data_IF_203439926977
#
_entry.id   IF_203439926977
#
_cell.length_a   1.000
_cell.length_b   1.000
_cell.length_c   1.000
_cell.angle_alpha   90.00
_cell.angle_beta   90.00
_cell.angle_gamma   90.00
#
_symmetry.space_group_name_H-M   'P 1'
#
loop_
_entity.id
_entity.type
_entity.pdbx_description
1 polymer ?
2 non-polymer ?
3 non-polymer ?
4 water ?
#
# COMPACT_ATOMS: atom_id res chain seq x y z
N UNK A 12 -7.03 6.64 29.60
CA UNK A 12 -6.42 5.54 28.78
C UNK A 12 -7.42 4.98 27.76
N UNK A 13 -8.66 4.76 28.19
CA UNK A 13 -9.74 4.32 27.32
C UNK A 13 -10.25 5.49 26.48
N UNK A 14 -10.33 6.67 27.09
CA UNK A 14 -10.70 7.90 26.39
C UNK A 14 -9.66 8.24 25.32
N UNK A 15 -8.39 8.07 25.68
CA UNK A 15 -7.27 8.36 24.78
C UNK A 15 -7.34 7.49 23.52
N UNK A 16 -7.58 6.19 23.70
CA UNK A 16 -7.71 5.28 22.56
C UNK A 16 -8.87 5.64 21.64
N UNK A 17 -9.98 6.09 22.22
CA UNK A 17 -11.15 6.51 21.44
C UNK A 17 -10.90 7.82 20.69
N UNK A 18 -10.18 8.74 21.33
CA UNK A 18 -9.82 10.02 20.70
C UNK A 18 -8.86 9.81 19.52
N UNK A 19 -7.87 8.95 19.71
CA UNK A 19 -6.92 8.60 18.65
C UNK A 19 -7.61 7.89 17.48
N UNK A 20 -8.53 6.98 17.78
CA UNK A 20 -9.28 6.28 16.74
C UNK A 20 -10.16 7.24 15.93
N UNK A 21 -10.77 8.21 16.61
CA UNK A 21 -11.52 9.27 15.93
C UNK A 21 -10.62 10.07 15.00
N UNK A 22 -9.42 10.40 15.46
CA UNK A 22 -8.45 11.14 14.65
C UNK A 22 -8.00 10.31 13.44
N UNK A 23 -7.75 9.02 13.66
CA UNK A 23 -7.39 8.13 12.56
C UNK A 23 -8.52 8.09 11.51
N UNK A 24 -9.76 7.93 11.97
CA UNK A 24 -10.90 7.83 11.06
C UNK A 24 -11.09 9.09 10.20
N UNK A 25 -10.72 10.25 10.73
CA UNK A 25 -10.83 11.53 10.00
C UNK A 25 -9.88 11.59 8.79
N UNK A 26 -8.88 10.72 8.77
CA UNK A 26 -7.92 10.66 7.67
C UNK A 26 -8.08 9.43 6.78
N UNK A 27 -9.19 8.71 6.95
CA UNK A 27 -9.47 7.52 6.14
C UNK A 27 -10.76 7.71 5.34
N UNK A 28 -10.66 7.49 4.04
CA UNK A 28 -11.84 7.32 3.20
C UNK A 28 -11.79 5.98 2.50
N UNK A 29 -12.93 5.33 2.38
CA UNK A 29 -13.00 4.00 1.77
C UNK A 29 -14.24 3.84 0.91
N UNK A 30 -14.09 3.16 -0.21
CA UNK A 30 -15.19 2.90 -1.12
C UNK A 30 -15.01 1.60 -1.90
N UNK A 31 -16.13 0.94 -2.18
CA UNK A 31 -16.14 -0.24 -3.02
C UNK A 31 -16.25 0.21 -4.47
N UNK A 32 -15.15 0.15 -5.21
CA UNK A 32 -15.11 0.70 -6.57
C UNK A 32 -15.00 -0.31 -7.69
N UNK A 33 -14.41 -1.46 -7.42
CA UNK A 33 -14.17 -2.46 -8.44
C UNK A 33 -15.07 -3.67 -8.29
N UNK A 34 -15.74 -4.04 -9.38
CA UNK A 34 -16.64 -5.19 -9.41
C UNK A 34 -15.84 -6.49 -9.38
N UNK A 35 -16.53 -7.61 -9.21
CA UNK A 35 -15.89 -8.92 -9.20
C UNK A 35 -15.17 -9.21 -10.52
N UNK A 36 -15.81 -8.85 -11.64
CA UNK A 36 -15.19 -8.99 -12.97
C UNK A 36 -13.98 -8.08 -13.15
N UNK A 37 -14.10 -6.83 -12.73
CA UNK A 37 -12.99 -5.88 -12.78
C UNK A 37 -11.80 -6.36 -11.93
N UNK A 38 -12.10 -6.89 -10.75
CA UNK A 38 -11.06 -7.48 -9.88
C UNK A 38 -10.37 -8.67 -10.56
N UNK A 39 -11.18 -9.54 -11.16
CA UNK A 39 -10.64 -10.72 -11.85
C UNK A 39 -9.65 -10.35 -12.94
N UNK A 40 -9.99 -9.32 -13.71
CA UNK A 40 -9.14 -8.85 -14.79
C UNK A 40 -7.83 -8.28 -14.24
N UNK A 41 -7.93 -7.48 -13.17
CA UNK A 41 -6.74 -6.88 -12.56
C UNK A 41 -5.85 -7.95 -11.93
N UNK A 42 -6.49 -8.93 -11.28
CA UNK A 42 -5.78 -10.05 -10.66
C UNK A 42 -5.01 -10.87 -11.68
N UNK A 43 -5.60 -11.05 -12.87
CA UNK A 43 -4.90 -11.68 -13.99
C UNK A 43 -3.64 -10.90 -14.38
N UNK A 44 -3.73 -9.57 -14.37
CA UNK A 44 -2.59 -8.71 -14.69
C UNK A 44 -1.52 -8.76 -13.60
N UNK A 45 -1.94 -8.78 -12.34
CA UNK A 45 -1.00 -8.93 -11.23
C UNK A 45 -0.22 -10.25 -11.36
N UNK A 46 -0.95 -11.31 -11.71
CA UNK A 46 -0.33 -12.62 -11.98
C UNK A 46 0.72 -12.53 -13.10
N UNK A 47 0.43 -11.73 -14.12
CA UNK A 47 1.38 -11.49 -15.22
C UNK A 47 2.66 -10.82 -14.73
N UNK A 48 2.52 -9.84 -13.84
CA UNK A 48 3.67 -9.16 -13.23
C UNK A 48 4.54 -10.17 -12.47
N UNK A 49 3.91 -11.01 -11.65
CA UNK A 49 4.65 -12.01 -10.87
C UNK A 49 5.42 -12.93 -11.82
N UNK A 50 4.76 -13.36 -12.88
CA UNK A 50 5.37 -14.23 -13.90
C UNK A 50 6.55 -13.56 -14.58
N UNK A 51 6.37 -12.30 -14.98
CA UNK A 51 7.45 -11.54 -15.62
C UNK A 51 8.65 -11.33 -14.73
N UNK A 52 8.41 -11.14 -13.43
CA UNK A 52 9.48 -10.99 -12.45
C UNK A 52 10.29 -12.29 -12.34
N UNK A 53 9.58 -13.41 -12.33
CA UNK A 53 10.21 -14.73 -12.23
C UNK A 53 11.06 -15.06 -13.46
N UNK A 54 10.67 -14.49 -14.60
CA UNK A 54 11.41 -14.66 -15.86
C UNK A 54 12.61 -13.71 -15.98
N UNK A 55 12.86 -12.92 -14.94
CA UNK A 55 13.98 -11.97 -14.92
C UNK A 55 13.84 -10.81 -15.90
N UNK A 56 12.59 -10.43 -16.20
CA UNK A 56 12.33 -9.43 -17.23
C UNK A 56 12.29 -7.99 -16.73
N UNK A 57 12.28 -7.81 -15.40
CA UNK A 57 12.25 -6.47 -14.85
C UNK A 57 13.63 -5.95 -14.49
N UNK A 58 13.75 -4.63 -14.41
CA UNK A 58 14.95 -3.99 -13.90
C UNK A 58 15.27 -4.42 -12.47
N UNK A 59 16.55 -4.33 -12.12
CA UNK A 59 17.09 -4.73 -10.82
C UNK A 59 16.22 -4.28 -9.63
N UNK A 60 15.89 -3.00 -9.57
CA UNK A 60 15.22 -2.44 -8.40
C UNK A 60 13.71 -2.45 -8.46
N UNK A 61 13.15 -3.04 -9.51
CA UNK A 61 11.70 -3.15 -9.64
C UNK A 61 11.17 -4.21 -8.69
N UNK A 62 11.97 -5.24 -8.45
CA UNK A 62 11.48 -6.39 -7.68
C UNK A 62 12.19 -6.50 -6.33
N UNK A 63 11.38 -6.52 -5.26
CA UNK A 63 11.90 -6.74 -3.91
C UNK A 63 11.26 -8.01 -3.33
N UNK A 64 12.05 -9.08 -3.26
CA UNK A 64 11.57 -10.35 -2.74
C UNK A 64 11.86 -10.48 -1.25
N UNK A 65 10.82 -10.81 -0.49
CA UNK A 65 10.97 -11.07 0.94
C UNK A 65 10.13 -12.30 1.28
N UNK A 66 10.47 -13.00 2.39
CA UNK A 66 9.87 -14.30 2.68
C UNK A 66 8.38 -14.49 2.34
N UNK A 67 7.48 -13.77 2.98
CA UNK A 67 6.05 -13.98 2.72
C UNK A 67 5.33 -12.81 2.02
N UNK A 68 6.12 -11.87 1.48
CA UNK A 68 5.61 -10.67 0.83
C UNK A 68 6.61 -10.17 -0.22
N UNK A 69 6.17 -10.10 -1.47
CA UNK A 69 6.97 -9.50 -2.54
C UNK A 69 6.43 -8.12 -2.86
N UNK A 70 7.33 -7.18 -3.19
CA UNK A 70 6.93 -5.85 -3.65
C UNK A 70 7.45 -5.63 -5.06
N UNK A 71 6.60 -5.03 -5.89
CA UNK A 71 6.95 -4.70 -7.26
C UNK A 71 6.78 -3.20 -7.44
N UNK A 72 7.88 -2.50 -7.74
CA UNK A 72 7.92 -1.04 -7.77
C UNK A 72 7.88 -0.55 -9.21
N UNK A 73 6.93 0.33 -9.52
CA UNK A 73 6.82 0.92 -10.85
C UNK A 73 6.69 2.43 -10.76
N UNK A 74 7.29 3.12 -11.75
CA UNK A 74 7.30 4.58 -11.78
C UNK A 74 8.43 5.13 -10.94
N UNK A 75 8.31 4.93 -9.62
CA UNK A 75 9.36 5.23 -8.67
C UNK A 75 9.41 4.14 -7.60
N UNK A 76 10.62 3.84 -7.14
CA UNK A 76 10.83 2.95 -6.01
C UNK A 76 11.83 3.56 -5.03
N UNK A 77 11.95 2.94 -3.85
CA UNK A 77 12.82 3.47 -2.81
C UNK A 77 13.51 2.35 -2.02
N UNK A 78 14.53 2.74 -1.27
CA UNK A 78 15.27 1.83 -0.39
C UNK A 78 14.62 1.77 0.99
N UNK A 87 20.85 5.23 7.49
CA UNK A 87 20.25 4.25 8.40
C UNK A 87 18.74 4.39 8.50
N UNK A 88 18.22 4.43 9.75
CA UNK A 88 16.78 4.56 10.02
C UNK A 88 16.18 5.85 9.44
N UNK A 89 15.09 5.70 8.69
CA UNK A 89 14.34 6.82 8.13
C UNK A 89 15.02 7.56 7.01
N UNK A 90 16.01 6.91 6.38
CA UNK A 90 16.79 7.53 5.31
C UNK A 90 16.63 6.77 3.99
N UNK A 91 15.40 6.39 3.64
CA UNK A 91 15.15 5.82 2.32
C UNK A 91 15.40 6.85 1.23
N UNK A 92 15.82 6.36 0.07
CA UNK A 92 16.16 7.18 -1.07
C UNK A 92 15.49 6.63 -2.32
N UNK A 93 15.06 7.54 -3.19
CA UNK A 93 14.59 7.17 -4.52
C UNK A 93 15.77 6.65 -5.34
N UNK A 94 15.55 5.57 -6.09
CA UNK A 94 16.54 5.10 -7.06
C UNK A 94 16.64 6.12 -8.20
N UNK A 95 17.82 6.24 -8.83
CA UNK A 95 17.99 7.18 -9.96
C UNK A 95 16.94 6.99 -11.05
N UNK A 96 16.62 8.07 -11.80
CA UNK A 96 15.62 7.98 -12.85
C UNK A 96 15.91 6.84 -13.84
N UNK A 97 14.88 6.06 -14.15
CA UNK A 97 15.03 4.93 -15.08
C UNK A 97 15.47 3.61 -14.46
N UNK A 98 15.74 3.61 -13.15
CA UNK A 98 16.14 2.38 -12.46
C UNK A 98 15.00 1.37 -12.27
N UNK A 99 13.81 1.86 -11.99
CA UNK A 99 12.64 0.98 -11.89
C UNK A 99 11.86 1.02 -13.20
N UNK A 100 11.07 -0.02 -13.45
CA UNK A 100 10.21 -0.07 -14.62
C UNK A 100 9.07 0.94 -14.55
N UNK A 101 8.61 1.38 -15.72
CA UNK A 101 7.50 2.32 -15.81
C UNK A 101 6.20 1.66 -15.37
N UNK A 102 5.25 2.47 -14.92
CA UNK A 102 3.92 2.00 -14.56
C UNK A 102 3.30 1.29 -15.78
N UNK A 103 2.89 0.01 -15.61
CA UNK A 103 2.31 -0.72 -16.75
C UNK A 103 1.03 -0.07 -17.27
N UNK A 104 0.77 -0.19 -18.57
CA UNK A 104 -0.40 0.42 -19.20
C UNK A 104 -1.71 -0.02 -18.55
N UNK A 105 -1.80 -1.29 -18.15
CA UNK A 105 -3.01 -1.80 -17.50
C UNK A 105 -3.30 -1.13 -16.18
N UNK A 106 -2.26 -0.68 -15.47
CA UNK A 106 -2.47 0.04 -14.20
C UNK A 106 -3.15 1.38 -14.47
N UNK A 107 -2.68 2.09 -15.51
CA UNK A 107 -3.34 3.31 -15.96
C UNK A 107 -4.76 3.04 -16.37
N UNK A 108 -4.94 2.04 -17.22
CA UNK A 108 -6.23 1.77 -17.86
C UNK A 108 -7.29 1.16 -16.95
N UNK A 109 -6.88 0.23 -16.10
CA UNK A 109 -7.83 -0.53 -15.25
C UNK A 109 -7.98 0.02 -13.82
N UNK A 110 -6.94 0.69 -13.33
CA UNK A 110 -6.94 1.14 -11.94
C UNK A 110 -6.98 2.67 -11.81
N UNK A 111 -5.94 3.34 -12.26
CA UNK A 111 -5.83 4.80 -12.10
C UNK A 111 -7.00 5.52 -12.78
N UNK A 112 -7.36 5.09 -13.99
CA UNK A 112 -8.49 5.69 -14.70
C UNK A 112 -9.79 5.66 -13.89
N UNK A 113 -10.08 4.49 -13.31
CA UNK A 113 -11.28 4.34 -12.46
C UNK A 113 -11.25 5.31 -11.27
N UNK A 114 -10.07 5.45 -10.65
CA UNK A 114 -9.90 6.37 -9.53
C UNK A 114 -10.11 7.84 -9.93
N UNK A 115 -9.54 8.23 -11.06
CA UNK A 115 -9.68 9.60 -11.57
C UNK A 115 -11.14 9.91 -11.92
N UNK A 116 -11.79 8.97 -12.59
CA UNK A 116 -13.21 9.10 -12.96
C UNK A 116 -14.12 9.28 -11.75
N UNK A 117 -13.79 8.61 -10.64
CA UNK A 117 -14.59 8.70 -9.41
C UNK A 117 -14.11 9.77 -8.46
N UNK A 118 -13.22 10.64 -8.95
CA UNK A 118 -12.74 11.83 -8.21
C UNK A 118 -11.99 11.47 -6.92
N UNK A 119 -11.34 10.32 -6.91
CA UNK A 119 -10.56 9.88 -5.76
C UNK A 119 -9.24 10.65 -5.69
N UNK A 120 -8.61 10.82 -6.85
CA UNK A 120 -7.40 11.63 -6.99
C UNK A 120 -7.45 12.32 -8.36
N UNK A 121 -6.71 13.43 -8.53
CA UNK A 121 -6.70 14.13 -9.82
C UNK A 121 -5.88 13.40 -10.88
N UNK A 122 -6.21 13.64 -12.14
CA UNK A 122 -5.39 13.21 -13.26
C UNK A 122 -3.98 13.78 -13.13
N UNK A 123 -2.97 12.94 -13.37
CA UNK A 123 -1.56 13.33 -13.30
C UNK A 123 -0.90 13.16 -11.94
N UNK A 124 -1.71 12.95 -10.90
CA UNK A 124 -1.20 12.83 -9.51
C UNK A 124 -0.26 11.62 -9.35
N UNK A 125 -0.74 10.44 -9.73
CA UNK A 125 0.01 9.19 -9.50
C UNK A 125 1.25 9.10 -10.40
N UNK A 126 2.43 8.96 -9.81
CA UNK A 126 3.66 8.65 -10.56
C UNK A 126 4.39 7.43 -9.99
N UNK A 127 3.76 6.79 -9.01
CA UNK A 127 4.30 5.60 -8.37
C UNK A 127 3.18 4.60 -8.12
N UNK A 128 3.42 3.37 -8.57
CA UNK A 128 2.52 2.25 -8.33
C UNK A 128 3.33 1.09 -7.79
N UNK A 129 3.02 0.66 -6.57
CA UNK A 129 3.70 -0.49 -5.98
C UNK A 129 2.68 -1.60 -5.77
N UNK A 130 3.02 -2.80 -6.22
CA UNK A 130 2.18 -3.97 -5.95
C UNK A 130 2.83 -4.78 -4.82
N UNK A 131 2.08 -5.01 -3.74
CA UNK A 131 2.48 -5.93 -2.66
C UNK A 131 1.70 -7.21 -2.86
N UNK A 132 2.40 -8.34 -2.85
CA UNK A 132 1.78 -9.63 -3.04
C UNK A 132 2.13 -10.53 -1.85
N UNK A 133 1.10 -10.93 -1.11
CA UNK A 133 1.25 -11.65 0.16
C UNK A 133 0.91 -13.13 0.04
N UNK A 134 1.77 -13.96 0.63
CA UNK A 134 1.44 -15.36 0.92
C UNK A 134 0.54 -15.42 2.16
N UNK A 135 -0.21 -16.53 2.34
CA UNK A 135 -0.89 -16.72 3.61
C UNK A 135 0.11 -16.58 4.75
N UNK A 136 -0.28 -15.88 5.81
CA UNK A 136 0.61 -15.66 6.96
C UNK A 136 1.60 -14.55 6.74
N UNK A 137 1.55 -13.91 5.57
CA UNK A 137 2.37 -12.74 5.29
C UNK A 137 1.90 -11.54 6.10
N UNK A 138 2.73 -10.52 6.19
CA UNK A 138 2.40 -9.34 6.99
C UNK A 138 3.29 -8.17 6.62
N UNK A 139 3.04 -7.00 7.22
CA UNK A 139 3.97 -5.88 7.11
C UNK A 139 4.07 -5.22 8.49
N UNK A 140 5.30 -4.94 8.90
CA UNK A 140 5.55 -4.38 10.23
C UNK A 140 5.22 -2.89 10.27
N UNK A 141 4.73 -2.45 11.42
CA UNK A 141 4.56 -1.04 11.79
C UNK A 141 5.46 -0.08 11.01
N UNK A 142 4.83 0.87 10.30
CA UNK A 142 5.59 1.89 9.56
C UNK A 142 4.72 3.07 9.23
N UNK A 143 5.36 4.16 8.83
CA UNK A 143 4.65 5.29 8.20
C UNK A 143 5.19 5.37 6.78
N UNK A 144 4.32 5.57 5.79
CA UNK A 144 4.81 5.70 4.42
C UNK A 144 5.73 6.92 4.39
N UNK A 145 7.01 6.73 3.97
CA UNK A 145 8.04 7.75 4.18
C UNK A 145 7.61 9.14 3.76
N UNK A 146 7.58 10.04 4.75
CA UNK A 146 7.06 11.40 4.58
C UNK A 146 7.95 12.25 3.66
N UNK A 147 9.24 11.92 3.61
CA UNK A 147 10.18 12.62 2.71
C UNK A 147 10.13 12.12 1.30
N UNK A 148 9.46 10.99 1.09
CA UNK A 148 9.40 10.37 -0.23
C UNK A 148 8.05 10.64 -0.91
N UNK A 149 6.96 10.44 -0.17
CA UNK A 149 5.63 10.50 -0.77
C UNK A 149 4.75 11.65 -0.29
N UNK A 150 4.11 12.30 -1.26
CA UNK A 150 3.01 13.23 -0.99
C UNK A 150 1.85 12.43 -0.41
N UNK A 151 0.90 13.16 0.14
CA UNK A 151 -0.38 12.60 0.53
C UNK A 151 -1.41 13.19 -0.44
N UNK A 152 -2.57 12.54 -0.62
CA UNK A 152 -3.01 11.29 0.01
C UNK A 152 -2.38 10.04 -0.60
N UNK A 153 -2.46 8.95 0.15
CA UNK A 153 -1.97 7.64 -0.27
C UNK A 153 -3.18 6.77 -0.58
N UNK A 154 -3.21 6.20 -1.79
CA UNK A 154 -4.36 5.41 -2.25
C UNK A 154 -3.95 3.94 -2.39
N UNK A 155 -4.78 3.03 -1.87
CA UNK A 155 -4.52 1.61 -2.04
C UNK A 155 -5.78 0.84 -2.44
N UNK A 156 -5.60 -0.17 -3.29
CA UNK A 156 -6.69 -0.99 -3.80
C UNK A 156 -6.34 -2.47 -3.58
N UNK A 157 -7.22 -3.21 -2.90
CA UNK A 157 -6.96 -4.61 -2.49
C UNK A 157 -7.57 -5.62 -3.47
N UNK A 158 -6.94 -6.80 -3.62
CA UNK A 158 -7.38 -7.70 -4.69
C UNK A 158 -7.86 -9.15 -4.54
N UNK A 159 -7.08 -10.03 -3.97
CA UNK A 159 -7.45 -11.45 -4.13
C UNK A 159 -8.38 -11.96 -3.04
N UNK A 160 -8.31 -11.32 -1.88
CA UNK A 160 -9.07 -11.74 -0.72
C UNK A 160 -9.25 -10.53 0.17
N UNK A 161 -10.08 -10.68 1.20
CA UNK A 161 -10.32 -9.63 2.18
C UNK A 161 -9.32 -9.74 3.32
N UNK A 162 -8.97 -8.59 3.89
CA UNK A 162 -8.05 -8.55 5.03
C UNK A 162 -8.38 -7.34 5.91
N UNK A 163 -7.42 -6.93 6.73
CA UNK A 163 -7.60 -5.77 7.60
C UNK A 163 -6.30 -5.01 7.68
N UNK A 164 -6.40 -3.68 7.73
CA UNK A 164 -5.25 -2.82 7.92
C UNK A 164 -5.32 -2.21 9.32
N UNK A 165 -4.28 -2.45 10.11
CA UNK A 165 -4.25 -1.98 11.50
C UNK A 165 -3.50 -0.65 11.61
N UNK A 166 -3.95 0.19 12.55
CA UNK A 166 -3.33 1.48 12.82
C UNK A 166 -2.97 1.57 14.30
N UNK A 167 -1.78 2.09 14.60
CA UNK A 167 -1.26 2.12 15.98
C UNK A 167 -0.75 0.73 16.31
N UNK A 168 0.48 0.47 15.91
CA UNK A 168 0.99 -0.90 15.85
C UNK A 168 2.00 -1.24 16.96
N UNK A 169 1.92 -0.50 18.07
CA UNK A 169 2.75 -0.77 19.24
C UNK A 169 2.66 -2.25 19.66
N UNK A 170 1.45 -2.82 19.55
CA UNK A 170 1.17 -4.22 19.87
C UNK A 170 2.11 -5.25 19.22
N UNK A 171 2.70 -4.89 18.08
CA UNK A 171 3.62 -5.79 17.38
C UNK A 171 4.94 -5.94 18.12
N UNK A 172 5.20 -5.04 19.07
CA UNK A 172 6.45 -5.01 19.82
C UNK A 172 6.24 -5.16 21.33
N UNK A 173 5.06 -4.77 21.80
CA UNK A 173 4.76 -4.79 23.24
C UNK A 173 3.43 -5.48 23.54
N UNK A 174 3.32 -6.79 23.18
CA UNK A 174 2.03 -7.48 23.28
C UNK A 174 1.48 -7.63 24.71
N UNK A 175 2.38 -7.59 25.70
CA UNK A 175 1.96 -7.60 27.12
C UNK A 175 1.32 -6.26 27.51
N UNK A 176 2.02 -5.16 27.24
CA UNK A 176 1.55 -3.82 27.56
C UNK A 176 0.33 -3.40 26.72
N UNK A 177 0.32 -3.79 25.44
CA UNK A 177 -0.79 -3.46 24.55
C UNK A 177 -1.05 -4.59 23.54
N UNK A 178 -2.26 -5.14 23.57
CA UNK A 178 -2.58 -6.33 22.79
C UNK A 178 -3.23 -6.03 21.44
N UNK A 179 -3.93 -4.89 21.35
CA UNK A 179 -4.70 -4.53 20.16
C UNK A 179 -4.17 -3.24 19.49
N UNK A 180 -4.37 -3.09 18.16
CA UNK A 180 -4.12 -1.78 17.56
C UNK A 180 -5.16 -0.75 18.00
N UNK A 181 -4.88 0.51 17.68
CA UNK A 181 -5.81 1.62 17.95
C UNK A 181 -7.08 1.43 17.12
N UNK A 182 -6.89 1.02 15.86
CA UNK A 182 -8.00 0.80 14.94
C UNK A 182 -7.63 -0.31 13.96
N UNK A 183 -8.60 -1.14 13.62
CA UNK A 183 -8.47 -2.10 12.53
C UNK A 183 -9.49 -1.78 11.46
N UNK A 184 -9.01 -1.63 10.24
CA UNK A 184 -9.82 -1.23 9.10
C UNK A 184 -9.99 -2.41 8.15
N UNK A 185 -11.24 -2.91 8.00
CA UNK A 185 -11.45 -3.97 7.01
C UNK A 185 -11.09 -3.47 5.62
N UNK A 186 -10.32 -4.25 4.88
CA UNK A 186 -9.95 -3.91 3.50
C UNK A 186 -10.36 -5.07 2.58
N UNK A 187 -11.53 -4.92 1.97
CA UNK A 187 -12.11 -5.98 1.14
C UNK A 187 -11.56 -5.94 -0.27
N UNK A 188 -11.59 -7.10 -0.93
CA UNK A 188 -11.27 -7.21 -2.35
C UNK A 188 -12.12 -6.20 -3.13
N UNK A 189 -11.46 -5.41 -3.99
CA UNK A 189 -12.12 -4.39 -4.78
C UNK A 189 -12.31 -3.04 -4.10
N UNK A 190 -11.91 -2.92 -2.84
CA UNK A 190 -12.08 -1.67 -2.10
C UNK A 190 -10.89 -0.74 -2.27
N UNK A 191 -11.19 0.56 -2.21
CA UNK A 191 -10.19 1.62 -2.29
C UNK A 191 -10.07 2.30 -0.93
N UNK A 192 -8.84 2.41 -0.45
CA UNK A 192 -8.57 3.08 0.81
C UNK A 192 -7.72 4.31 0.54
N UNK A 193 -8.13 5.45 1.10
CA UNK A 193 -7.40 6.69 0.92
C UNK A 193 -6.97 7.20 2.28
N UNK A 194 -5.64 7.36 2.46
CA UNK A 194 -5.08 7.83 3.72
C UNK A 194 -4.53 9.24 3.58
N UNK A 195 -4.85 10.07 4.57
CA UNK A 195 -4.39 11.46 4.60
C UNK A 195 -4.34 11.94 6.05
N UNK A 196 -3.79 13.13 6.26
CA UNK A 196 -3.75 13.75 7.58
C UNK A 196 -3.18 12.86 8.66
N UNK A 197 -3.88 12.81 9.79
CA UNK A 197 -3.50 12.01 10.96
C UNK A 197 -3.22 10.54 10.63
N UNK A 198 -4.09 9.95 9.80
CA UNK A 198 -4.00 8.52 9.45
C UNK A 198 -2.74 8.19 8.65
N UNK A 199 -2.24 9.18 7.91
CA UNK A 199 -1.05 9.00 7.07
C UNK A 199 0.26 9.50 7.70
N UNK A 200 0.16 10.42 8.67
CA UNK A 200 1.31 11.16 9.17
C UNK A 200 1.61 11.03 10.66
N UNK A 201 0.61 10.69 11.46
CA UNK A 201 0.69 10.80 12.92
C UNK A 201 0.60 9.46 13.63
N UNK A 202 0.39 8.40 12.86
CA UNK A 202 0.24 7.06 13.41
C UNK A 202 0.81 6.06 12.41
N UNK A 203 1.27 4.92 12.92
CA UNK A 203 1.79 3.85 12.08
C UNK A 203 0.66 2.95 11.60
N UNK A 204 0.90 2.22 10.52
CA UNK A 204 0.02 1.12 10.13
C UNK A 204 0.78 -0.14 9.86
N UNK A 205 0.06 -1.26 9.80
CA UNK A 205 0.66 -2.58 9.66
C UNK A 205 -0.41 -3.60 9.29
N UNK A 206 0.03 -4.82 8.99
CA UNK A 206 -0.88 -5.94 8.75
C UNK A 206 -0.41 -7.10 9.61
N UNK A 207 -1.35 -7.72 10.31
CA UNK A 207 -1.08 -8.87 11.18
C UNK A 207 -1.10 -10.15 10.35
N UNK A 208 -0.18 -11.09 10.63
CA UNK A 208 -0.12 -12.32 9.83
C UNK A 208 -1.40 -13.15 9.91
N UNK A 209 -2.10 -13.12 11.05
CA UNK A 209 -3.35 -13.87 11.18
C UNK A 209 -4.48 -13.29 10.34
N UNK A 210 -4.30 -12.06 9.84
CA UNK A 210 -5.31 -11.38 9.01
C UNK A 210 -5.16 -11.67 7.51
N UNK A 211 -4.08 -12.36 7.15
CA UNK A 211 -3.86 -12.82 5.77
C UNK A 211 -3.92 -14.34 5.76
N UNK A 212 -5.12 -14.86 5.50
CA UNK A 212 -5.40 -16.29 5.57
C UNK A 212 -5.18 -16.99 4.24
N UNK A 213 -5.17 -16.21 3.18
CA UNK A 213 -4.94 -16.69 1.82
C UNK A 213 -4.26 -15.58 1.05
N UNK A 214 -3.84 -15.87 -0.18
CA UNK A 214 -3.15 -14.87 -0.98
C UNK A 214 -3.93 -13.55 -1.04
N UNK A 215 -3.21 -12.45 -0.89
CA UNK A 215 -3.79 -11.13 -0.94
C UNK A 215 -2.81 -10.23 -1.67
N UNK A 216 -3.31 -9.32 -2.49
CA UNK A 216 -2.45 -8.37 -3.16
C UNK A 216 -3.02 -6.97 -3.04
N UNK A 217 -2.15 -5.98 -3.17
CA UNK A 217 -2.55 -4.60 -3.03
C UNK A 217 -1.76 -3.78 -4.03
N UNK A 218 -2.45 -2.82 -4.65
CA UNK A 218 -1.79 -1.85 -5.50
C UNK A 218 -1.84 -0.51 -4.79
N UNK A 219 -0.66 0.04 -4.52
CA UNK A 219 -0.54 1.31 -3.81
C UNK A 219 -0.12 2.40 -4.79
N UNK A 220 -0.97 3.41 -4.91
CA UNK A 220 -0.78 4.49 -5.87
C UNK A 220 -0.47 5.79 -5.13
N UNK A 221 0.68 6.36 -5.43
CA UNK A 221 1.18 7.53 -4.71
C UNK A 221 1.87 8.51 -5.66
N UNK A 222 2.11 9.72 -5.16
CA UNK A 222 2.93 10.71 -5.83
C UNK A 222 4.18 10.97 -5.00
N UNK A 223 5.34 10.86 -5.62
CA UNK A 223 6.59 11.18 -4.93
C UNK A 223 6.76 12.70 -4.84
N UNK A 224 7.43 13.14 -3.78
CA UNK A 224 7.70 14.55 -3.54
C UNK A 224 8.77 15.07 -4.49
N UNK A 225 8.67 16.32 -4.89
CA UNK A 225 9.71 16.95 -5.71
C UNK A 225 11.11 16.81 -5.09
N UNK A 226 11.22 17.06 -3.80
CA UNK A 226 12.51 17.01 -3.12
C UNK A 226 12.81 15.68 -2.43
N UNK A 227 12.14 14.62 -2.85
CA UNK A 227 12.45 13.29 -2.35
C UNK A 227 13.94 13.04 -2.60
N UNK A 228 14.72 12.81 -1.52
CA UNK A 228 16.16 12.62 -1.71
C UNK A 228 16.44 11.38 -2.56
N UNK A 229 17.36 11.52 -3.51
CA UNK A 229 17.67 10.45 -4.46
C UNK A 229 19.11 9.97 -4.29
N UNK A 230 19.36 8.71 -4.69
CA UNK A 230 20.70 8.15 -4.68
C UNK A 230 21.58 8.79 -5.75
#
# INVERSE_FOLDING_TARGET
GHMPERSDYEEQQLQKEEEARKVKSGIRQMRLFSQDECAKIEARIDEVVSRAEKGLYNEHTVDRAPLRNKYFFGEGYTYGAQLQKRGPGQERLYPPGDVDEIPEWVHQLVIQKLVEHRVIPEGFVNSAVINDYQPGGCIVSHVDPIHIFERPIVSVSFFSDSALCFGCKFQFKPIRVSEPVLSLPVRRGSVTVLSGYAADEITHCIRPQDIKERRAVIILRKTRLDAPRL
#
